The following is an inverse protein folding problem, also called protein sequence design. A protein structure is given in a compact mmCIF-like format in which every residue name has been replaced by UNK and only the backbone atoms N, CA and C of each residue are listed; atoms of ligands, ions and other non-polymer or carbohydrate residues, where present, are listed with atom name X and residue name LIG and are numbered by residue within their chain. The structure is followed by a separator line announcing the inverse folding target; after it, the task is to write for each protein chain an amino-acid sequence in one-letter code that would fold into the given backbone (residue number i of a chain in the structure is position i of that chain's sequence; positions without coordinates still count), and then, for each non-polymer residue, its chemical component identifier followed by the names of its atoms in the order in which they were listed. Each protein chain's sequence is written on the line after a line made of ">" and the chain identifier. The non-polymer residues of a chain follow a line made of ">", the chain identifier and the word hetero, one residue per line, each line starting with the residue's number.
data_IF_844667447213
#
_entry.id   IF_844667447213
#
_cell.length_a   1.000
_cell.length_b   1.000
_cell.length_c   1.000
_cell.angle_alpha   90.00
_cell.angle_beta   90.00
_cell.angle_gamma   90.00
#
_symmetry.space_group_name_H-M   'P 1'
#
loop_
_entity.id
_entity.type
_entity.pdbx_description
1 polymer ?
#
# COMPACT_ATOMS: atom_id res chain seq x y z
N UNK A 1 12.64 18.22 20.64
CA UNK A 1 13.59 17.12 21.33
C UNK A 1 14.27 16.59 20.36
N UNK A 2 15.61 16.19 20.40
CA UNK A 2 15.96 15.93 19.34
C UNK A 2 16.36 14.86 19.28
N UNK A 3 15.98 13.80 18.42
CA UNK A 3 15.42 11.96 17.92
C UNK A 3 17.01 11.48 17.29
N UNK A 4 17.98 12.46 16.92
CA UNK A 4 19.33 12.51 16.09
C UNK A 4 20.43 11.79 16.61
N UNK A 5 21.01 10.44 16.23
CA UNK A 5 22.53 9.69 16.80
C UNK A 5 21.94 8.95 18.18
N UNK A 6 20.55 8.72 18.54
CA UNK A 6 20.06 7.71 19.20
C UNK A 6 20.67 6.34 19.54
N UNK A 7 21.27 6.15 18.49
CA UNK A 7 21.30 4.45 17.78
C UNK A 7 22.78 4.75 18.41
N UNK A 8 23.62 5.69 18.28
CA UNK A 8 24.78 5.31 19.05
C UNK A 8 25.39 5.95 20.78
N UNK A 9 24.48 5.41 21.17
CA UNK A 9 24.25 5.85 22.49
C UNK A 9 23.59 4.51 23.34
N UNK A 10 22.72 3.81 22.46
CA UNK A 10 22.84 2.32 22.79
C UNK A 10 23.74 1.47 22.97
N UNK A 11 23.45 0.28 23.55
CA UNK A 11 24.29 -0.72 23.94
C UNK A 11 24.77 -1.77 21.96
N UNK A 12 26.02 -2.31 22.33
CA UNK A 12 25.93 -2.78 20.43
C UNK A 12 25.49 -3.90 20.17
N UNK A 13 24.73 -5.02 21.55
CA UNK A 13 24.24 -5.81 20.95
C UNK A 13 22.25 -5.64 21.14
N UNK A 14 21.97 -4.03 21.03
CA UNK A 14 20.63 -3.62 21.25
C UNK A 14 20.10 -4.35 19.53
N UNK A 15 18.88 -4.93 19.93
CA UNK A 15 17.87 -5.66 19.19
C UNK A 15 17.64 -4.52 17.76
N UNK A 16 18.73 -4.30 16.73
CA UNK A 16 18.10 -3.59 16.03
C UNK A 16 17.26 -3.76 14.46
N UNK A 17 17.44 -5.72 14.69
CA UNK A 17 16.68 -6.00 13.45
C UNK A 17 15.32 -6.89 13.71
N UNK A 18 15.11 -6.17 15.26
CA UNK A 18 13.79 -6.41 15.64
C UNK A 18 13.01 -5.60 15.22
N UNK A 19 11.75 -6.15 14.59
CA UNK A 19 10.61 -5.96 14.03
C UNK A 19 9.84 -6.91 13.68
N UNK A 20 8.51 -6.40 13.35
CA UNK A 20 7.59 -7.32 12.74
C UNK A 20 6.96 -6.54 11.48
N UNK A 21 6.42 -7.83 10.53
CA UNK A 21 6.28 -7.35 8.95
C UNK A 21 5.28 -8.14 8.48
N UNK A 22 4.59 -7.35 7.67
CA UNK A 22 3.41 -7.88 7.08
C UNK A 22 3.61 -7.49 5.54
N UNK A 23 2.57 -8.43 4.68
CA UNK A 23 2.90 -7.77 3.32
C UNK A 23 1.68 -7.77 2.89
N UNK A 24 1.12 -6.78 1.96
CA UNK A 24 0.04 -7.33 0.89
C UNK A 24 0.52 -7.10 -0.69
N UNK A 25 -0.15 -8.05 -0.99
CA UNK A 25 -0.13 -8.27 -2.81
C UNK A 25 -1.23 -7.99 -3.56
N UNK A 26 -1.03 -7.52 -4.06
CA UNK A 26 -2.03 -7.23 -5.38
C UNK A 26 -1.88 -7.83 -6.62
N UNK A 27 -2.76 -8.44 -7.47
CA UNK A 27 -2.67 -8.80 -8.77
C UNK A 27 -4.01 -8.98 -9.76
N UNK A 28 -4.04 -9.20 -10.95
CA UNK A 28 -5.27 -8.76 -11.76
C UNK A 28 -5.26 -10.48 -12.56
N UNK A 29 -6.25 -10.85 -11.71
CA UNK A 29 -7.06 -12.24 -12.57
C UNK A 29 -6.71 -12.18 -13.94
N UNK A 30 -6.58 -12.81 -15.11
CA UNK A 30 -6.53 -12.38 -16.33
C UNK A 30 -6.37 -13.96 -16.92
N UNK A 31 -7.06 -13.95 -18.19
CA UNK A 31 -7.27 -15.55 -18.99
C UNK A 31 -5.47 -15.76 -19.58
N UNK A 32 -6.05 -17.14 -19.93
CA UNK A 32 -4.30 -17.33 -20.99
C UNK A 32 -4.29 -16.42 -22.07
N UNK A 33 -4.72 -16.07 -22.74
CA UNK A 33 -4.41 -14.63 -23.68
C UNK A 33 -4.07 -13.45 -22.95
N UNK A 34 -3.76 -13.13 -21.84
CA UNK A 34 -3.81 -12.09 -21.16
C UNK A 34 -4.58 -11.33 -20.88
N UNK A 35 -6.28 -11.40 -21.24
CA UNK A 35 -7.11 -10.42 -21.55
C UNK A 35 -8.23 -10.43 -19.46
N UNK A 36 -8.08 -9.35 -19.22
CA UNK A 36 -9.17 -9.38 -17.71
C UNK A 36 -9.96 -10.42 -17.66
N UNK A 37 -9.99 -11.14 -16.60
CA UNK A 37 -11.04 -12.02 -16.24
C UNK A 37 -12.43 -11.44 -16.32
N UNK A 38 -13.73 -11.68 -16.37
CA UNK A 38 -14.90 -11.39 -16.26
C UNK A 38 -15.45 -11.94 -15.69
N UNK A 39 -15.06 -13.11 -14.86
CA UNK A 39 -15.72 -14.12 -13.75
C UNK A 39 -15.38 -13.23 -12.25
N UNK A 40 -16.85 -13.78 -11.69
CA UNK A 40 -16.54 -13.19 -10.24
C UNK A 40 -15.75 -13.78 -9.31
N UNK A 41 -15.66 -12.91 -8.21
CA UNK A 41 -14.62 -13.57 -7.31
C UNK A 41 -14.84 -15.24 -6.85
N UNK A 42 -13.96 -15.93 -6.96
CA UNK A 42 -14.00 -17.58 -7.00
C UNK A 42 -14.88 -17.54 -5.66
N UNK A 43 -15.86 -18.32 -6.06
CA UNK A 43 -16.91 -19.10 -4.33
C UNK A 43 -16.34 -19.72 -3.06
N UNK A 44 -14.84 -20.17 -3.79
CA UNK A 44 -14.24 -21.06 -2.58
C UNK A 44 -13.04 -20.33 -1.86
N UNK A 45 -13.02 -18.77 -2.63
CA UNK A 45 -11.78 -18.25 -1.16
C UNK A 45 -13.07 -17.76 0.12
N UNK A 46 -14.36 -18.16 -0.17
CA UNK A 46 -14.93 -17.52 1.13
C UNK A 46 -15.85 -16.28 0.82
N UNK A 47 -16.01 -15.78 1.92
CA UNK A 47 -16.54 -14.13 1.56
C UNK A 47 -15.58 -13.17 2.41
N UNK A 48 -15.27 -12.52 1.67
CA UNK A 48 -14.50 -11.27 1.37
C UNK A 48 -15.18 -10.60 2.72
N UNK A 49 -16.12 -10.57 3.49
CA UNK A 49 -16.33 -9.83 4.58
C UNK A 49 -15.81 -10.15 5.62
N UNK A 50 -14.87 -11.06 5.83
CA UNK A 50 -14.14 -11.99 6.95
C UNK A 50 -12.77 -11.75 6.36
N UNK A 51 -13.00 -12.81 5.01
CA UNK A 51 -11.54 -13.58 4.78
C UNK A 51 -10.41 -12.88 5.11
N UNK A 52 -9.39 -13.24 5.86
CA UNK A 52 -8.28 -12.23 6.28
C UNK A 52 -6.82 -12.27 5.47
N UNK A 53 -6.84 -13.07 4.32
CA UNK A 53 -5.79 -13.49 3.48
C UNK A 53 -5.70 -13.32 1.96
N UNK A 54 -7.53 -13.25 1.26
CA UNK A 54 -7.75 -13.40 -0.05
C UNK A 54 -8.73 -12.19 -0.01
N UNK A 55 -8.79 -10.68 -1.09
CA UNK A 55 -10.31 -10.35 -0.79
C UNK A 55 -9.69 -9.84 -2.11
N UNK A 56 -10.09 -8.64 -2.10
CA UNK A 56 -10.02 -7.91 -3.47
C UNK A 56 -9.93 -6.27 -3.54
N UNK A 57 -9.22 -5.73 -3.89
CA UNK A 57 -8.68 -4.48 -4.37
C UNK A 57 -9.98 -3.29 -4.41
N UNK A 58 -9.92 -2.77 -5.74
CA UNK A 58 -10.26 -1.74 -6.33
C UNK A 58 -11.57 -3.08 -6.95
N UNK A 59 -11.02 -3.60 -8.02
CA UNK A 59 -11.88 -4.62 -8.90
C UNK A 59 -12.07 -5.88 -8.46
N UNK A 60 -13.37 -6.46 -9.03
CA UNK A 60 -13.79 -7.66 -8.61
C UNK A 60 -12.39 -8.92 -9.51
N UNK A 61 -12.20 -8.33 -10.32
CA UNK A 61 -10.67 -9.02 -11.10
C UNK A 61 -9.09 -8.84 -10.18
N UNK A 62 -9.07 -7.82 -9.50
CA UNK A 62 -7.94 -7.72 -9.05
C UNK A 62 -7.81 -8.09 -7.60
N UNK A 63 -7.20 -9.13 -7.36
CA UNK A 63 -7.07 -9.76 -6.13
C UNK A 63 -6.33 -9.52 -5.17
N UNK A 64 -6.32 -9.37 -4.05
CA UNK A 64 -5.61 -8.42 -3.08
C UNK A 64 -4.98 -9.60 -2.40
N UNK A 65 -4.07 -10.47 -1.66
CA UNK A 65 -3.41 -11.27 -1.07
C UNK A 65 -2.38 -10.36 0.48
N UNK A 66 -3.00 -10.45 1.53
CA UNK A 66 -2.65 -10.33 2.65
C UNK A 66 -2.41 -11.21 4.13
N UNK A 67 -1.02 -10.94 4.05
CA UNK A 67 0.04 -12.00 5.12
C UNK A 67 -0.80 -11.81 6.57
N UNK A 68 -0.87 -12.52 7.73
CA UNK A 68 -0.67 -12.27 8.95
C UNK A 68 0.65 -11.51 9.18
N UNK A 69 0.42 -11.06 10.28
CA UNK A 69 1.66 -9.88 11.31
C UNK A 69 2.89 -11.35 11.21
N UNK A 70 3.73 -11.17 11.14
CA UNK A 70 5.32 -12.33 11.05
C UNK A 70 6.44 -11.07 11.90
N UNK A 71 7.03 -11.99 12.62
CA UNK A 71 8.13 -11.71 13.47
C UNK A 71 9.46 -11.26 12.56
N UNK A 72 9.21 -11.90 11.20
CA UNK A 72 10.79 -12.02 10.32
C UNK A 72 10.19 -11.76 8.90
N UNK A 73 11.10 -11.10 7.91
CA UNK A 73 11.01 -10.84 6.53
C UNK A 73 10.87 -12.52 6.18
N UNK A 74 11.86 -13.62 6.40
CA UNK A 74 11.65 -14.96 6.21
C UNK A 74 9.85 -15.43 6.31
N UNK A 75 9.54 -14.94 7.26
CA UNK A 75 8.35 -15.66 7.70
C UNK A 75 7.27 -15.19 7.02
N UNK A 76 7.20 -13.55 7.33
CA UNK A 76 6.16 -12.93 5.65
C UNK A 76 6.42 -13.50 4.28
N UNK A 77 7.56 -13.74 4.12
CA UNK A 77 7.45 -14.36 2.72
C UNK A 77 6.86 -15.90 2.38
N UNK A 78 7.09 -16.36 3.58
CA UNK A 78 6.37 -17.96 3.67
C UNK A 78 4.97 -17.54 3.46
N UNK A 79 4.75 -16.35 4.64
CA UNK A 79 3.28 -16.34 4.53
C UNK A 79 2.01 -15.97 3.38
N UNK A 80 3.05 -15.06 2.50
CA UNK A 80 2.99 -14.84 1.30
C UNK A 80 2.33 -15.98 -0.04
N UNK A 81 4.11 -16.27 0.28
CA UNK A 81 4.24 -17.83 -0.70
C UNK A 81 2.92 -18.31 -0.42
N UNK A 82 2.72 -19.25 0.75
CA UNK A 82 1.63 -19.80 0.66
C UNK A 82 -0.12 -19.46 0.45
N UNK A 83 -0.44 -18.22 0.27
CA UNK A 83 -1.68 -17.39 0.12
C UNK A 83 -1.65 -17.41 -1.25
N UNK A 84 -0.18 -16.89 -1.98
CA UNK A 84 -0.25 -17.13 -3.20
C UNK A 84 -0.40 -18.33 -3.74
N UNK A 85 0.11 -19.23 -3.43
CA UNK A 85 -0.19 -20.62 -3.93
C UNK A 85 -1.96 -21.34 -3.83
N UNK A 86 -2.29 -20.86 -2.40
CA UNK A 86 -4.02 -20.98 -2.26
C UNK A 86 -4.75 -20.54 -3.44
N UNK A 87 -4.50 -18.95 -3.22
CA UNK A 87 -4.82 -18.19 -4.63
C UNK A 87 -4.87 -18.50 -6.17
N UNK A 88 -3.86 -19.05 -6.54
CA UNK A 88 -3.11 -19.88 -7.98
C UNK A 88 -3.98 -21.12 -8.21
N UNK A 89 -4.01 -22.05 -6.92
CA UNK A 89 -5.07 -23.24 -7.26
C UNK A 89 -6.69 -23.09 -6.87
N UNK A 90 -7.29 -21.96 -6.57
CA UNK A 90 -8.27 -21.76 -6.41
C UNK A 90 -8.97 -20.50 -7.48
N UNK A 91 -8.26 -20.16 -8.31
CA UNK A 91 -8.69 -19.49 -9.42
C UNK A 91 -9.38 -20.62 -10.82
N UNK A 92 -9.96 -20.19 -11.41
CA UNK A 92 -10.61 -20.93 -12.95
C UNK A 92 -9.27 -21.30 -13.51
N UNK A 93 -9.04 -22.70 -14.04
CA UNK A 93 -7.78 -23.27 -14.40
C UNK A 93 -7.60 -22.62 -15.61
N UNK A 94 -8.21 -21.75 -16.25
CA UNK A 94 -8.02 -21.03 -17.44
C UNK A 94 -7.81 -19.25 -17.58
N UNK A 95 -7.01 -19.17 -15.71
CA UNK A 95 -6.69 -17.69 -15.00
C UNK A 95 -5.62 -18.14 -14.53
N UNK A 96 -4.90 -16.92 -14.60
CA UNK A 96 -3.72 -16.80 -14.07
C UNK A 96 -3.71 -15.28 -13.25
N UNK A 97 -2.70 -14.99 -12.06
CA UNK A 97 -2.60 -13.97 -11.63
C UNK A 97 -1.39 -13.27 -12.41
N UNK A 98 -2.12 -12.09 -12.98
CA UNK A 98 -1.02 -11.00 -13.62
C UNK A 98 0.32 -10.99 -12.98
N UNK A 99 1.62 -11.04 -13.87
CA UNK A 99 2.49 -10.80 -12.93
C UNK A 99 3.63 -9.50 -12.49
N UNK A 100 2.52 -8.64 -13.29
CA UNK A 100 3.51 -6.97 -13.99
C UNK A 100 2.39 -6.41 -12.96
N UNK A 101 2.79 -4.61 -11.94
CA UNK A 101 2.10 -4.06 -11.92
C UNK A 101 1.27 -3.13 -12.79
N UNK A 102 1.99 -2.84 -13.74
CA UNK A 102 1.68 -1.93 -15.03
C UNK A 102 0.14 -3.32 -15.82
N UNK A 103 -1.12 -3.13 -15.94
CA UNK A 103 -2.14 -4.32 -15.97
C UNK A 103 -1.88 -4.40 -17.77
N UNK A 104 -2.43 -5.72 -17.98
CA UNK A 104 -2.40 -5.92 -20.09
C UNK A 104 -3.37 -4.91 -20.39
N UNK A 105 -3.27 -5.23 -21.56
CA UNK A 105 -4.17 -4.13 -22.58
C UNK A 105 -5.52 -4.80 -22.19
N UNK A 106 -6.47 -3.58 -21.70
CA UNK A 106 -7.68 -3.40 -21.36
C UNK A 106 -8.29 -2.22 -21.49
N UNK A 107 -9.99 -2.18 -21.59
CA UNK A 107 -10.67 -1.37 -21.79
C UNK A 107 -11.36 -0.63 -20.15
N UNK A 108 -11.61 0.54 -20.16
CA UNK A 108 -12.68 0.52 -18.66
C UNK A 108 -13.69 -0.05 -18.29
N UNK A 109 -14.32 -0.62 -19.78
CA UNK A 109 -15.46 -1.16 -19.48
C UNK A 109 -14.99 -2.51 -19.44
N UNK A 110 -13.88 -3.46 -19.27
CA UNK A 110 -13.80 -4.56 -18.79
C UNK A 110 -13.54 -4.74 -17.15
N UNK A 111 -13.35 -3.48 -16.59
CA UNK A 111 -13.04 -3.49 -15.09
C UNK A 111 -14.48 -3.26 -14.34
N UNK A 112 -14.89 -4.00 -13.69
CA UNK A 112 -15.45 -4.51 -12.86
C UNK A 112 -15.38 -4.02 -11.33
N UNK A 113 -15.93 -2.90 -10.31
CA UNK A 113 -15.82 -2.66 -9.65
C UNK A 113 -16.09 -3.83 -8.73
N UNK A 114 -15.39 -4.08 -7.54
CA UNK A 114 -15.40 -4.97 -6.60
C UNK A 114 -16.86 -5.45 -6.06
N UNK A 115 -17.52 -6.82 -6.10
CA UNK A 115 -18.96 -6.87 -5.96
C UNK A 115 -18.89 -6.93 -4.16
N UNK A 116 -18.60 -5.36 -3.49
CA UNK A 116 -18.98 -5.81 -1.87
C UNK A 116 -20.52 -5.42 -1.32
N UNK A 117 -20.68 -6.21 -0.25
CA UNK A 117 -21.67 -6.38 0.60
C UNK A 117 -21.80 -4.82 1.37
N UNK A 118 -20.76 -4.59 1.55
CA UNK A 118 -20.74 -3.11 2.18
C UNK A 118 -20.87 -2.61 1.02
N UNK A 119 -21.96 -0.91 1.45
CA UNK A 119 -22.71 -0.39 0.54
C UNK A 119 -21.46 0.82 0.42
N UNK A 120 -20.70 1.30 1.80
CA UNK A 120 -20.12 2.43 1.85
C UNK A 120 -18.49 2.03 1.46
N UNK A 121 -18.33 0.66 1.32
CA UNK A 121 -16.84 0.31 0.46
C UNK A 121 -17.41 0.27 -0.77
N UNK A 122 -18.21 -0.48 -1.14
CA UNK A 122 -18.98 -0.03 -2.56
C UNK A 122 -19.02 1.03 -3.31
N UNK A 123 -19.34 2.30 -3.18
CA UNK A 123 -19.56 4.01 -3.40
C UNK A 123 -18.31 4.13 -3.34
N UNK A 124 -17.72 4.12 -2.06
CA UNK A 124 -16.16 4.58 -1.93
C UNK A 124 -14.99 4.15 -3.85
N UNK A 125 -15.70 3.27 -3.91
CA UNK A 125 -15.10 2.48 -5.49
C UNK A 125 -15.60 3.35 -6.48
N UNK A 126 -16.97 3.39 -6.40
CA UNK A 126 -17.52 4.19 -7.41
C UNK A 126 -17.12 5.76 -7.23
N UNK A 127 -16.82 6.09 -6.40
CA UNK A 127 -16.37 7.50 -6.32
C UNK A 127 -15.21 7.77 -7.09
N UNK A 128 -14.18 6.91 -6.52
CA UNK A 128 -12.89 7.02 -7.15
C UNK A 128 -13.05 6.64 -8.91
N UNK A 129 -13.74 5.72 -9.21
CA UNK A 129 -13.94 5.33 -10.45
C UNK A 129 -14.05 6.75 -11.46
N UNK A 130 -15.21 7.16 -10.33
CA UNK A 130 -16.02 8.96 -11.59
C UNK A 130 -14.46 9.98 -11.14
N UNK A 131 -13.73 9.82 -10.02
CA UNK A 131 -12.84 10.90 -10.37
C UNK A 131 -11.51 10.65 -11.00
N UNK A 132 -10.98 9.41 -11.12
CA UNK A 132 -9.63 9.06 -11.44
C UNK A 132 -9.93 8.15 -12.93
N UNK A 133 -10.86 7.76 -13.24
CA UNK A 133 -11.32 6.60 -14.32
C UNK A 133 -11.30 5.10 -13.06
N UNK A 134 -11.65 4.39 -14.15
CA UNK A 134 -11.45 2.91 -14.07
C UNK A 134 -9.37 2.19 -14.03
N UNK A 135 -9.28 2.80 -15.89
CA UNK A 135 -8.07 1.98 -15.94
C UNK A 135 -6.71 2.52 -14.64
N UNK A 136 -6.83 3.50 -14.00
CA UNK A 136 -5.68 4.01 -13.04
C UNK A 136 -6.02 2.72 -11.98
N UNK A 137 -7.21 2.06 -11.66
CA UNK A 137 -7.20 1.76 -10.46
C UNK A 137 -6.42 0.30 -10.69
N UNK A 138 -6.31 -0.37 -11.67
CA UNK A 138 -6.25 -1.47 -12.49
C UNK A 138 -4.32 -1.73 -12.21
N UNK A 139 -3.54 -0.52 -11.67
CA UNK A 139 -2.69 -0.86 -11.71
C UNK A 139 -2.27 -1.55 -10.37
N UNK A 140 -1.61 -3.19 -10.26
CA UNK A 140 -1.06 -3.53 -9.04
C UNK A 140 -0.23 -3.47 -8.42
N UNK A 141 0.10 -3.66 -6.85
CA UNK A 141 1.64 -3.35 -6.35
C UNK A 141 1.81 -4.06 -4.92
N UNK A 142 2.83 -3.95 -4.37
CA UNK A 142 2.91 -4.43 -2.64
C UNK A 142 3.42 -3.94 -2.17
N UNK A 143 2.44 -3.97 -1.05
CA UNK A 143 2.83 -2.81 0.66
C UNK A 143 3.65 -3.80 1.44
N UNK A 144 4.39 -2.98 2.06
CA UNK A 144 5.29 -3.60 2.67
C UNK A 144 5.41 -2.71 4.17
N UNK A 145 4.42 -3.49 4.93
CA UNK A 145 4.25 -3.13 6.48
C UNK A 145 5.54 -3.30 7.51
N UNK A 146 5.63 -2.47 8.08
CA UNK A 146 6.48 -2.97 9.15
C UNK A 146 6.59 -2.33 10.12
N UNK A 147 6.74 -2.85 11.85
CA UNK A 147 7.06 -2.04 12.80
C UNK A 147 8.37 -2.61 13.55
N UNK A 148 8.79 -1.43 13.98
CA UNK A 148 10.30 -1.57 14.69
C UNK A 148 9.96 -2.27 16.15
N UNK A 149 10.81 -3.08 16.42
CA UNK A 149 10.17 -4.31 17.89
C UNK A 149 10.19 -3.35 19.05
N UNK A 150 9.82 -3.85 20.00
CA UNK A 150 9.35 -2.93 21.42
C UNK A 150 10.36 -3.19 22.15
N UNK A 151 11.76 -3.93 22.29
CA UNK A 151 12.42 -4.13 22.39
C UNK A 151 14.14 -2.98 22.23
N UNK A 152 13.86 -2.43 20.80
CA UNK A 152 14.82 -1.79 20.41
C UNK A 152 14.29 -0.31 20.69
N UNK A 153 12.51 -0.16 20.65
CA UNK A 153 12.04 1.45 21.18
C UNK A 153 12.03 1.78 22.31
N UNK A 154 12.38 0.43 23.46
CA UNK A 154 12.66 0.95 24.44
C UNK A 154 13.74 1.44 24.77
N UNK A 155 15.02 0.56 24.70
CA UNK A 155 16.31 0.75 24.79
C UNK A 155 16.65 2.46 24.09
N UNK A 156 15.94 2.90 23.30
CA UNK A 156 16.34 4.32 22.22
C UNK A 156 15.23 4.98 23.24
N UNK A 157 14.34 4.90 23.84
CA UNK A 157 13.91 5.82 25.18
C UNK A 157 14.38 6.48 26.12
N UNK A 158 14.86 5.18 26.05
CA UNK A 158 15.48 5.31 27.82
C UNK A 158 17.03 6.28 27.59
N UNK A 159 17.61 6.13 26.19
CA UNK A 159 18.45 7.05 26.37
C UNK A 159 18.25 8.46 25.41
N UNK A 160 16.97 8.69 25.47
CA UNK A 160 16.25 9.97 24.70
C UNK A 160 15.70 10.86 25.65
N UNK A 161 15.69 12.04 25.26
CA UNK A 161 15.47 13.20 26.64
C UNK A 161 13.73 13.24 26.61
N UNK A 162 12.87 12.24 25.49
CA UNK A 162 11.71 12.44 26.20
C UNK A 162 11.54 11.54 27.33
N UNK A 163 9.83 12.25 27.26
CA UNK A 163 9.34 11.90 28.77
C UNK A 163 7.89 10.82 28.65
N UNK A 164 7.65 10.74 27.33
CA UNK A 164 6.22 10.66 27.04
C UNK A 164 6.39 9.03 25.74
N UNK A 165 6.78 7.77 26.00
CA UNK A 165 6.99 6.98 25.13
C UNK A 165 6.45 6.92 23.78
N UNK A 166 4.95 7.67 23.48
CA UNK A 166 4.05 7.67 22.84
C UNK A 166 4.73 8.48 21.81
N UNK A 167 4.99 9.84 22.76
CA UNK A 167 5.29 10.94 21.45
C UNK A 167 6.91 10.84 21.09
N UNK A 168 7.74 9.82 21.76
CA UNK A 168 8.66 9.55 21.26
C UNK A 168 8.76 8.70 20.34
N UNK A 169 7.89 7.49 20.03
CA UNK A 169 7.47 6.50 19.15
C UNK A 169 6.93 7.45 17.72
N UNK A 170 5.82 8.25 17.96
CA UNK A 170 5.24 8.97 17.15
C UNK A 170 6.66 10.33 16.23
N UNK A 171 7.61 10.42 17.16
CA UNK A 171 8.95 11.29 16.23
C UNK A 171 9.65 10.83 15.67
N UNK A 172 9.84 9.62 16.37
CA UNK A 172 10.51 8.21 15.65
C UNK A 172 10.23 7.79 14.12
N UNK A 173 8.75 7.56 14.27
CA UNK A 173 8.42 7.29 12.85
C UNK A 173 8.37 8.20 12.17
N UNK A 174 7.90 9.19 12.19
CA UNK A 174 7.69 10.47 11.39
C UNK A 174 9.77 11.19 10.90
N UNK A 175 10.35 10.54 11.27
CA UNK A 175 11.69 10.63 11.16
C UNK A 175 12.31 9.40 10.18
N UNK A 176 11.64 8.38 10.16
CA UNK A 176 11.76 7.05 9.29
C UNK A 176 10.90 7.56 8.33
N UNK A 177 9.76 7.91 8.06
CA UNK A 177 8.84 8.36 7.07
C UNK A 177 9.43 9.49 6.26
N UNK A 178 10.33 10.56 6.64
CA UNK A 178 10.97 11.75 6.48
C UNK A 178 11.87 11.44 5.63
N UNK A 179 12.97 10.42 6.21
CA UNK A 179 14.07 9.72 5.67
C UNK A 179 13.71 9.10 4.32
N UNK A 180 12.62 8.05 4.86
CA UNK A 180 12.26 7.14 3.51
C UNK A 180 11.60 8.05 2.18
N UNK A 181 11.03 8.94 2.32
CA UNK A 181 10.99 9.84 1.72
C UNK A 181 11.67 10.74 0.40
N UNK A 182 12.52 11.16 1.46
CA UNK A 182 13.97 11.43 1.02
C UNK A 182 14.79 10.85 0.12
N UNK A 183 14.99 9.36 0.68
CA UNK A 183 15.79 8.30 -0.22
C UNK A 183 15.18 7.48 -1.00
N UNK A 184 13.80 7.48 -1.30
CA UNK A 184 12.88 6.36 -1.61
C UNK A 184 13.13 5.99 -3.07
N UNK A 185 13.82 7.05 -3.61
CA UNK A 185 14.48 7.31 -5.07
C UNK A 185 15.28 5.85 -5.21
N UNK A 186 16.23 5.66 -4.55
CA UNK A 186 17.21 4.47 -4.41
C UNK A 186 16.38 3.12 -4.38
N UNK A 187 14.94 2.78 -3.45
CA UNK A 187 14.64 1.78 -3.80
C UNK A 187 13.57 1.63 -5.33
N UNK A 188 13.00 2.97 -5.93
CA UNK A 188 12.41 3.13 -7.24
C UNK A 188 13.65 2.54 -8.36
N UNK A 189 14.97 3.15 -7.74
CA UNK A 189 15.58 2.86 -8.46
C UNK A 189 16.39 1.12 -8.89
N UNK A 190 16.31 0.45 -7.49
CA UNK A 190 17.04 -0.82 -7.27
C UNK A 190 15.85 -1.82 -8.15
N UNK A 191 14.22 -0.91 -7.67
CA UNK A 191 13.32 -2.38 -7.62
C UNK A 191 11.96 -1.54 -8.88
N UNK A 192 12.52 -0.33 -9.34
CA UNK A 192 11.65 -0.09 -10.55
C UNK A 192 11.32 -1.66 -11.38
N UNK A 193 10.20 -1.74 -11.83
CA UNK A 193 9.15 -2.95 -12.64
C UNK A 193 8.15 -2.56 -13.08
N UNK A 194 8.09 -1.53 -13.88
CA UNK A 194 7.35 -0.70 -14.59
C UNK A 194 7.62 0.03 -15.77
N UNK A 195 8.25 -0.99 -16.36
CA UNK A 195 8.91 0.33 -17.59
C UNK A 195 7.78 0.84 -18.46
N UNK A 196 7.16 0.09 -18.91
CA UNK A 196 6.57 0.20 -19.96
C UNK A 196 4.95 -0.43 -19.89
N UNK A 197 3.97 0.23 -20.09
CA UNK A 197 2.32 0.64 -20.96
C UNK A 197 1.82 0.14 -21.57
N UNK A 198 0.55 -0.78 -21.78
CA UNK A 198 -0.20 -0.92 -23.15
C UNK A 198 -0.73 0.00 -23.46
N UNK A 199 -0.95 -0.44 -24.72
CA UNK A 199 -1.61 1.13 -25.66
C UNK A 199 -2.96 1.41 -25.11
N UNK A 200 -3.20 2.55 -24.52
CA UNK A 200 -4.02 3.11 -24.34
C UNK A 200 -4.82 3.33 -23.32
N UNK A 201 -3.10 2.72 -22.04
CA UNK A 201 -3.32 2.98 -20.88
C UNK A 201 -2.93 4.22 -20.35
N UNK A 202 -2.01 5.27 -20.63
CA UNK A 202 -1.54 6.64 -20.55
C UNK A 202 -2.26 7.12 -21.27
N UNK A 203 -2.30 8.85 -20.63
CA UNK A 203 -2.87 9.99 -21.20
C UNK A 203 -1.64 10.32 -22.17
N UNK A 204 -0.79 10.35 -21.83
CA UNK A 204 0.69 10.54 -22.83
C UNK A 204 1.36 9.17 -23.58
N UNK A 205 1.62 9.23 -24.39
CA UNK A 205 2.93 8.86 -25.06
C UNK A 205 3.87 8.73 -24.24
N UNK A 206 4.60 7.65 -24.15
CA UNK A 206 6.25 7.74 -23.40
C UNK A 206 7.04 7.24 -24.90
N UNK A 207 8.18 8.19 -25.26
CA UNK A 207 8.78 7.68 -26.31
C UNK A 207 9.75 6.60 -26.35
N UNK A 208 10.28 6.32 -24.82
CA UNK A 208 11.34 5.22 -24.84
C UNK A 208 10.45 4.29 -22.96
N UNK A 209 10.93 3.38 -22.67
CA UNK A 209 11.65 2.69 -21.61
C UNK A 209 11.57 3.44 -20.44
N UNK A 210 10.90 3.76 -19.35
CA UNK A 210 11.05 4.57 -17.90
C UNK A 210 11.91 3.42 -17.23
N UNK A 211 11.70 3.73 -15.51
CA UNK A 211 12.36 3.22 -14.81
C UNK A 211 11.23 2.26 -14.13
N UNK A 212 10.22 3.46 -14.21
CA UNK A 212 9.11 3.03 -12.85
C UNK A 212 7.65 3.68 -13.10
N UNK A 213 7.03 3.78 -14.37
CA UNK A 213 6.01 4.26 -13.99
C UNK A 213 4.69 4.46 -13.04
N UNK A 214 4.41 3.32 -12.33
CA UNK A 214 3.64 3.37 -11.04
C UNK A 214 4.13 4.62 -10.43
N UNK A 215 5.61 4.67 -10.51
CA UNK A 215 5.93 5.81 -8.99
C UNK A 215 6.41 7.16 -9.73
N UNK A 216 6.24 7.41 -11.23
CA UNK A 216 5.98 8.58 -11.81
C UNK A 216 4.67 9.49 -11.39
N UNK A 217 4.41 10.39 -12.58
CA UNK A 217 3.36 11.15 -12.35
C UNK A 217 2.42 10.68 -13.02
N UNK A 218 2.33 9.70 -13.92
CA UNK A 218 1.35 8.76 -14.50
C UNK A 218 0.77 7.76 -13.92
N UNK A 219 1.58 7.72 -12.57
CA UNK A 219 0.81 6.46 -11.71
C UNK A 219 0.22 7.15 -10.62
N UNK A 220 -0.43 6.47 -9.36
CA UNK A 220 -0.86 7.07 -8.36
C UNK A 220 -0.45 8.08 -7.59
N UNK A 221 -0.96 9.40 -7.85
CA UNK A 221 -0.79 10.92 -7.68
C UNK A 221 -2.00 11.44 -6.92
N UNK A 222 -1.69 12.28 -5.77
CA UNK A 222 -2.62 12.73 -5.48
C UNK A 222 -3.16 14.25 -6.48
N UNK A 223 -4.00 14.66 -6.34
CA UNK A 223 -4.11 16.10 -6.92
C UNK A 223 -2.91 17.51 -6.33
N UNK A 224 -2.59 18.31 -7.46
CA UNK A 224 -1.60 19.02 -7.37
C UNK A 224 -1.56 19.68 -5.81
N UNK A 225 -3.11 20.17 -5.45
CA UNK A 225 -3.18 20.99 -4.49
C UNK A 225 -3.34 20.29 -3.00
N UNK A 226 -3.06 18.99 -2.53
CA UNK A 226 -3.34 18.19 -1.70
C UNK A 226 -1.58 18.30 -1.36
N UNK A 227 -1.30 18.84 -0.06
CA UNK A 227 -0.31 18.48 0.06
C UNK A 227 -0.08 18.21 1.67
N UNK A 228 0.37 17.08 1.94
CA UNK A 228 0.38 16.37 3.23
C UNK A 228 2.00 16.76 4.15
N UNK A 229 1.90 17.16 5.13
CA UNK A 229 3.20 17.84 5.73
C UNK A 229 3.41 16.68 7.02
N UNK A 230 4.97 16.49 6.84
CA UNK A 230 5.32 14.93 7.58
C UNK A 230 6.44 15.59 8.63
N UNK A 231 5.89 17.24 9.03
CA UNK A 231 6.78 17.86 10.44
C UNK A 231 6.48 17.61 11.39
N UNK A 232 5.07 16.99 11.80
CA UNK A 232 4.62 16.69 13.06
C UNK A 232 3.14 15.77 13.17
N UNK A 233 3.28 14.78 13.82
CA UNK A 233 1.76 14.31 13.58
C UNK A 233 0.40 15.12 13.47
N UNK A 234 0.99 16.00 14.32
CA UNK A 234 -0.75 16.75 14.41
C UNK A 234 -0.96 17.56 12.44
N UNK A 235 0.22 17.89 12.23
CA UNK A 235 -0.05 18.38 11.00
C UNK A 235 -0.25 17.42 9.86
N UNK A 236 0.60 15.85 10.07
CA UNK A 236 0.02 14.98 9.05
C UNK A 236 -1.98 14.83 9.19
N UNK A 237 -1.69 14.35 10.48
CA UNK A 237 -3.42 14.52 10.47
C UNK A 237 -4.12 15.43 10.21
N UNK A 238 -4.04 16.80 10.91
CA UNK A 238 -4.71 18.19 10.16
C UNK A 238 -5.05 18.17 8.97
N UNK A 239 -4.03 17.93 7.83
CA UNK A 239 -4.28 18.09 6.53
C UNK A 239 -4.98 17.35 5.76
N UNK A 240 -4.97 15.96 6.36
CA UNK A 240 -5.63 14.64 5.73
C UNK A 240 -6.76 14.96 6.10
N UNK A 241 -7.51 15.17 6.95
CA UNK A 241 -8.47 15.81 7.94
C UNK A 241 -9.36 17.09 7.58
N UNK A 242 -8.43 17.81 6.60
CA UNK A 242 -9.04 18.78 5.72
C UNK A 242 -9.18 18.83 4.70
N UNK A 243 -8.50 17.87 4.20
CA UNK A 243 -8.97 17.67 2.81
C UNK A 243 -9.79 17.12 2.50
N UNK A 244 -10.27 16.07 3.50
CA UNK A 244 -11.40 15.46 3.76
C UNK A 244 -12.62 16.06 3.86
N UNK A 245 -12.76 16.95 4.93
CA UNK A 245 -13.82 17.98 5.44
C UNK A 245 -14.04 18.87 3.72
N UNK A 246 -13.06 19.09 3.01
CA UNK A 246 -13.17 20.13 2.04
C UNK A 246 -13.85 19.16 0.75
N UNK A 247 -13.76 17.78 0.60
CA UNK A 247 -14.32 16.81 -0.44
C UNK A 247 -12.97 16.92 -1.48
N UNK A 248 -12.10 17.37 -1.03
CA UNK A 248 -11.15 17.07 -1.96
C UNK A 248 -10.29 15.24 -2.02
N UNK A 249 -10.72 14.80 -0.82
CA UNK A 249 -10.71 13.23 -0.58
C UNK A 249 -11.80 13.10 0.04
N UNK A 250 -12.38 11.66 -0.94
CA UNK A 250 -13.59 10.86 -0.52
C UNK A 250 -13.51 10.38 0.96
N UNK A 251 -12.35 10.27 1.73
CA UNK A 251 -12.06 9.56 2.40
C UNK A 251 -10.62 9.37 2.98
N UNK A 252 -9.58 9.06 4.18
CA UNK A 252 -8.38 9.39 4.89
C UNK A 252 -7.20 8.33 3.83
N UNK A 253 -8.28 7.36 3.43
CA UNK A 253 -7.62 5.72 2.49
C UNK A 253 -7.23 6.22 1.36
N UNK A 254 -7.83 7.47 0.88
CA UNK A 254 -8.03 7.61 -1.21
C UNK A 254 -6.52 8.70 -0.95
N UNK A 255 -5.86 9.29 0.48
CA UNK A 255 -4.46 9.83 -0.01
C UNK A 255 -3.50 9.21 -0.08
N UNK A 256 -3.41 9.02 -1.58
CA UNK A 256 -1.94 8.26 -2.17
C UNK A 256 -0.67 8.83 -1.57
N UNK A 257 0.23 8.31 -0.23
CA UNK A 257 1.18 8.36 -0.21
C UNK A 257 2.91 7.39 -0.27
N UNK A 258 3.42 7.61 -0.68
CA UNK A 258 4.58 6.84 -0.81
C UNK A 258 4.92 5.93 0.59
N UNK A 259 4.61 6.49 1.72
CA UNK A 259 4.59 5.98 3.16
C UNK A 259 3.14 6.12 3.88
N UNK A 260 2.76 5.49 4.47
CA UNK A 260 1.55 6.08 5.59
C UNK A 260 1.69 5.42 6.78
N UNK A 261 1.22 5.97 7.82
CA UNK A 261 1.19 5.11 9.01
C UNK A 261 -0.08 4.79 9.08
N UNK A 262 -0.79 3.92 10.16
CA UNK A 262 -1.06 2.81 10.74
C UNK A 262 -1.14 2.46 11.80
N UNK A 263 -2.32 1.67 12.37
CA UNK A 263 -2.53 1.30 13.90
C UNK A 263 -3.65 1.99 14.42
N UNK A 264 -4.25 3.15 14.36
CA UNK A 264 -5.34 4.25 15.11
C UNK A 264 -6.52 3.80 13.82
N UNK A 265 -7.62 3.48 14.41
CA UNK A 265 -9.43 4.04 14.01
C UNK A 265 -9.73 5.47 14.33
N UNK A 266 -8.99 5.68 15.50
CA UNK A 266 -8.87 7.50 16.21
C UNK A 266 -7.94 7.98 16.39
N UNK A 267 -7.44 9.18 16.28
CA UNK A 267 -6.35 9.66 16.30
C UNK A 267 -6.83 10.53 17.42
N UNK A 268 -6.68 9.86 18.83
CA UNK A 268 -6.63 10.60 20.14
C UNK A 268 -5.30 11.49 20.60
N UNK A 269 -6.06 13.00 20.87
CA UNK A 269 -4.74 13.91 21.05
C UNK A 269 -4.82 13.91 22.25
N UNK A 270 -5.95 12.90 23.33
CA UNK A 270 -5.95 13.33 24.44
C UNK A 270 -4.64 12.16 25.38
#
# INVERSE_FOLDING_TARGET
>A
MNINHLLEKIAVDAPILQATFGLEREGLRVNQNGKLAQTSHPKAFGSRNFHPTIQTDFSEQQLELITPIAPSTKEARRFLAAITDVAGRTIPKNEVIWPLSMPPKLSPAEIQIAHLENDFERYYREGLAKKYGKTLQAISGIHYNMELGPDLIQALFKVSDYKNIRLFKNDLYLKLARNFLRFRWFLTYLYGAAPIAEEGFLTREISQPVRSIRNSDLGYVNDQKIHISYASLESYVSDIEKYVAQGDLIAEKECYMPVRFRGQKKIDFT
#
